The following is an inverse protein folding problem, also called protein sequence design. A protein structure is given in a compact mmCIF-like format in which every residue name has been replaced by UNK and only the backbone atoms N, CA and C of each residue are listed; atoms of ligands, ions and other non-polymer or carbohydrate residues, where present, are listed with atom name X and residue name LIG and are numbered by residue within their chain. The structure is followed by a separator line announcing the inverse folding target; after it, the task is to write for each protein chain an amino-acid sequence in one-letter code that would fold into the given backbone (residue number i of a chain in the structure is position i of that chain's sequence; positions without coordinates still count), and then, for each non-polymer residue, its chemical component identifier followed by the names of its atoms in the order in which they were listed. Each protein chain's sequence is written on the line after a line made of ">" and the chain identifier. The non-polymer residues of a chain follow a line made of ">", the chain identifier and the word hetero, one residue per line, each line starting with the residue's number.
data_IF_841014131843
#
_entry.id   IF_841014131843
#
_cell.length_a   1.000
_cell.length_b   1.000
_cell.length_c   1.000
_cell.angle_alpha   90.00
_cell.angle_beta   90.00
_cell.angle_gamma   90.00
#
_symmetry.space_group_name_H-M   'P 1'
#
loop_
_entity.id
_entity.type
_entity.pdbx_description
1 polymer ?
#
# COMPACT_ATOMS: atom_id res chain seq x y z
N UNK A 1 -13.71 0.43 45.51
CA UNK A 1 -12.75 1.42 44.47
C UNK A 1 -12.46 0.71 43.00
N UNK A 2 -13.07 0.32 42.14
CA UNK A 2 -12.45 -0.23 41.34
C UNK A 2 -10.98 0.74 40.58
N UNK A 3 -9.96 -0.43 40.74
CA UNK A 3 -8.34 -0.34 40.17
C UNK A 3 -8.66 0.28 38.57
N UNK A 4 -8.56 1.87 38.56
CA UNK A 4 -8.09 2.82 36.94
C UNK A 4 -6.92 1.55 36.49
N UNK A 5 -7.65 1.20 35.40
CA UNK A 5 -6.38 0.67 34.36
C UNK A 5 -5.53 1.67 33.85
N UNK A 6 -4.33 1.11 34.10
CA UNK A 6 -3.21 1.90 32.83
C UNK A 6 -2.47 1.29 32.27
N UNK A 7 -2.38 1.73 30.85
CA UNK A 7 -1.99 0.70 29.89
C UNK A 7 0.04 0.74 30.50
N UNK A 8 0.82 -0.55 30.88
CA UNK A 8 2.24 -0.30 30.78
C UNK A 8 2.86 0.12 29.83
N UNK A 9 4.02 0.75 30.21
CA UNK A 9 5.05 0.62 29.08
C UNK A 9 5.24 0.32 27.94
N UNK A 10 5.40 -0.95 28.39
CA UNK A 10 5.55 -2.20 27.18
C UNK A 10 4.64 -1.94 25.95
N UNK A 11 3.21 -2.31 27.02
CA UNK A 11 1.64 -2.10 26.25
C UNK A 11 1.88 -0.47 24.80
N UNK A 12 2.14 0.72 25.38
CA UNK A 12 2.55 2.03 24.69
C UNK A 12 3.31 1.23 23.65
N UNK A 13 4.41 0.89 24.18
CA UNK A 13 5.31 0.97 22.88
C UNK A 13 4.89 -0.73 21.96
N UNK A 14 4.01 -1.22 22.13
CA UNK A 14 3.47 -2.35 21.06
C UNK A 14 2.55 -1.30 20.42
N UNK A 15 1.42 -0.62 20.73
CA UNK A 15 1.01 0.37 20.26
C UNK A 15 1.47 0.71 19.33
N UNK A 16 2.36 1.62 19.83
CA UNK A 16 2.95 2.61 18.86
C UNK A 16 4.12 2.20 17.64
N UNK A 17 4.50 1.09 18.13
CA UNK A 17 5.00 -0.59 16.87
C UNK A 17 3.94 -0.57 16.04
N UNK A 18 2.53 -0.92 16.70
CA UNK A 18 1.97 -1.23 15.48
C UNK A 18 1.59 -0.05 14.55
N UNK A 19 1.38 1.05 14.90
CA UNK A 19 1.29 2.11 14.53
C UNK A 19 2.31 2.62 13.48
N UNK A 20 3.05 2.51 14.24
CA UNK A 20 4.37 2.56 12.75
C UNK A 20 4.46 2.03 11.87
N UNK A 21 4.39 0.06 12.09
CA UNK A 21 4.09 -0.67 10.72
C UNK A 21 2.73 -0.29 10.16
N UNK A 22 1.73 0.21 10.11
CA UNK A 22 0.80 0.89 9.13
C UNK A 22 0.83 1.87 8.49
N UNK A 23 1.61 2.93 9.01
CA UNK A 23 1.90 4.07 8.52
C UNK A 23 3.20 3.60 7.76
N UNK A 24 4.54 3.26 7.89
CA UNK A 24 5.25 2.50 6.91
C UNK A 24 4.68 1.42 6.11
N UNK A 25 3.01 1.19 5.94
CA UNK A 25 2.96 -0.07 4.95
C UNK A 25 2.30 1.35 3.89
N UNK A 26 1.47 1.83 4.23
CA UNK A 26 0.56 2.62 3.72
C UNK A 26 1.77 4.02 2.44
N UNK A 27 2.35 4.41 3.61
CA UNK A 27 3.65 5.31 2.69
C UNK A 27 4.83 4.50 1.92
N UNK A 28 4.87 3.16 2.12
CA UNK A 28 5.51 2.37 0.75
C UNK A 28 4.37 2.16 -0.09
N UNK A 29 3.28 2.24 0.01
CA UNK A 29 2.50 1.80 -1.13
C UNK A 29 2.65 3.24 -1.93
N UNK A 30 2.39 4.33 -1.42
CA UNK A 30 2.14 5.92 -1.90
C UNK A 30 4.03 5.74 -2.63
N UNK A 31 4.83 5.26 -2.14
CA UNK A 31 6.36 5.72 -2.94
C UNK A 31 6.12 4.71 -3.78
N UNK A 32 5.94 3.31 -4.04
CA UNK A 32 5.64 2.40 -5.14
C UNK A 32 5.02 2.87 -6.13
N UNK A 33 3.60 3.62 -6.46
CA UNK A 33 2.76 4.22 -7.01
C UNK A 33 3.65 5.32 -7.40
N UNK A 34 4.24 6.50 -6.80
CA UNK A 34 4.97 7.24 -7.49
C UNK A 34 6.27 7.15 -8.10
N UNK A 35 6.97 6.28 -7.91
CA UNK A 35 8.30 5.28 -8.94
C UNK A 35 7.54 4.41 -9.89
N UNK A 36 6.67 3.56 -9.86
CA UNK A 36 6.07 2.81 -11.28
C UNK A 36 4.90 3.96 -11.77
N UNK A 37 3.91 5.06 -11.44
CA UNK A 37 3.01 5.02 -12.13
C UNK A 37 3.44 6.20 -13.57
N UNK A 38 4.22 6.64 -13.88
CA UNK A 38 5.29 7.21 -14.75
C UNK A 38 5.48 6.62 -15.74
N UNK A 39 5.68 5.18 -15.46
CA UNK A 39 6.08 4.08 -16.83
C UNK A 39 5.25 3.28 -17.06
N UNK A 40 3.82 3.63 -16.50
CA UNK A 40 2.53 2.95 -17.23
C UNK A 40 2.06 3.22 -18.13
N UNK A 41 1.69 2.37 -19.07
CA UNK A 41 0.93 3.06 -20.63
C UNK A 41 -0.28 2.74 -20.47
N UNK A 42 -1.34 3.67 -20.39
CA UNK A 42 -2.88 3.16 -20.40
C UNK A 42 -3.12 2.13 -21.40
N UNK A 43 -4.01 0.98 -21.36
CA UNK A 43 -4.67 0.35 -22.04
C UNK A 43 -5.34 1.28 -23.44
N UNK A 44 -4.83 0.53 -24.16
CA UNK A 44 -5.26 1.33 -25.72
C UNK A 44 -4.71 2.67 -26.48
N UNK A 45 -4.09 2.99 -25.79
CA UNK A 45 -2.48 3.77 -26.19
C UNK A 45 -1.55 3.60 -26.86
N UNK A 46 -1.39 3.65 -28.03
CA UNK A 46 0.10 3.79 -28.59
C UNK A 46 1.23 4.16 -28.07
N UNK A 47 2.23 3.41 -27.60
CA UNK A 47 3.47 3.75 -26.90
C UNK A 47 4.44 4.54 -27.19
N UNK A 48 3.53 5.55 -28.12
CA UNK A 48 4.70 6.88 -29.24
C UNK A 48 4.62 7.79 -27.79
N UNK A 49 5.04 7.19 -26.81
CA UNK A 49 5.39 8.55 -25.81
C UNK A 49 7.29 8.97 -25.86
N UNK A 50 6.84 9.00 -27.19
CA UNK A 50 8.31 10.25 -28.08
C UNK A 50 7.83 11.73 -27.82
N UNK A 51 6.89 11.82 -27.22
CA UNK A 51 6.27 13.42 -27.00
C UNK A 51 5.64 13.75 -25.87
N UNK A 52 6.15 13.28 -24.37
CA UNK A 52 5.73 13.55 -22.89
C UNK A 52 7.24 13.64 -22.37
N UNK A 53 7.65 14.88 -22.55
CA UNK A 53 8.65 15.08 -21.71
C UNK A 53 9.13 14.54 -20.45
N UNK A 54 10.37 14.18 -20.38
CA UNK A 54 10.85 13.52 -19.38
C UNK A 54 11.03 14.25 -18.12
N UNK A 55 10.95 15.45 -18.51
CA UNK A 55 10.33 16.38 -17.11
C UNK A 55 9.03 15.96 -15.87
N UNK A 56 8.08 15.38 -16.73
CA UNK A 56 7.28 14.87 -15.94
C UNK A 56 7.03 13.59 -15.35
N UNK A 57 7.83 13.10 -14.79
CA UNK A 57 7.91 11.92 -14.18
C UNK A 57 8.34 12.08 -12.29
N UNK A 58 9.27 13.71 -12.44
CA UNK A 58 9.42 14.86 -11.35
C UNK A 58 8.67 15.02 -10.68
N UNK A 59 7.34 15.48 -11.81
CA UNK A 59 6.10 15.68 -11.55
C UNK A 59 5.07 15.12 -9.87
N UNK A 60 5.24 13.09 -10.66
CA UNK A 60 5.00 12.25 -9.35
C UNK A 60 5.55 12.40 -8.43
N UNK A 61 7.00 12.15 -8.46
CA UNK A 61 7.80 12.30 -7.16
C UNK A 61 7.66 13.23 -6.30
N UNK A 62 7.63 14.37 -6.78
CA UNK A 62 7.66 15.87 -5.97
C UNK A 62 6.48 16.59 -5.72
N UNK A 63 4.97 15.25 -6.21
CA UNK A 63 3.96 15.99 -5.98
C UNK A 63 3.41 15.25 -4.69
N UNK A 64 2.62 16.43 -3.94
CA UNK A 64 1.94 16.34 -2.51
C UNK A 64 1.47 15.08 -2.98
N UNK A 65 0.71 14.61 -4.12
CA UNK A 65 -0.37 13.42 -4.05
C UNK A 65 -0.19 12.37 -2.75
N UNK A 66 -1.48 12.27 -2.21
CA UNK A 66 -1.49 11.12 -1.35
C UNK A 66 -1.58 9.93 -1.79
N UNK A 67 -2.34 8.96 -1.24
CA UNK A 67 -2.59 7.53 -1.30
C UNK A 67 -3.78 7.63 -2.35
N UNK A 68 -4.92 8.83 -2.13
CA UNK A 68 -6.14 8.82 -2.82
C UNK A 68 -5.92 8.75 -4.36
N UNK A 69 -5.42 10.02 -4.87
CA UNK A 69 -5.06 10.38 -5.60
C UNK A 69 -4.19 9.21 -6.96
N UNK A 70 -3.44 8.61 -6.13
CA UNK A 70 -2.22 7.68 -6.81
C UNK A 70 -3.13 6.66 -7.30
N UNK A 71 -4.08 5.94 -6.01
CA UNK A 71 -4.84 4.92 -6.55
C UNK A 71 -5.60 5.23 -7.96
N UNK A 72 -6.41 6.43 -7.58
CA UNK A 72 -7.14 6.78 -9.01
C UNK A 72 -6.17 6.55 -10.35
N UNK A 73 -5.09 6.99 -10.52
CA UNK A 73 -4.13 6.93 -11.57
C UNK A 73 -3.91 5.84 -11.87
N UNK A 74 -3.58 4.51 -10.81
CA UNK A 74 -3.35 3.22 -11.06
C UNK A 74 -4.58 2.56 -11.56
N UNK A 75 -5.71 2.85 -11.12
CA UNK A 75 -7.23 2.76 -11.99
C UNK A 75 -6.97 2.81 -13.27
N UNK A 76 -6.74 3.80 -13.71
CA UNK A 76 -7.00 3.71 -15.48
C UNK A 76 -5.59 3.52 -16.32
N UNK A 77 -4.68 2.68 -15.48
CA UNK A 77 -3.44 2.16 -16.01
C UNK A 77 -3.88 0.54 -15.79
N UNK A 78 -4.91 0.14 -15.18
CA UNK A 78 -4.90 -1.33 -15.13
C UNK A 78 -6.19 -1.87 -15.54
N UNK A 79 -6.10 -2.83 -16.50
CA UNK A 79 -6.92 -3.61 -17.31
C UNK A 79 -7.33 -5.12 -16.35
N UNK A 80 -8.82 -4.57 -16.03
CA UNK A 80 -9.02 -5.94 -14.92
C UNK A 80 -10.39 -6.62 -15.33
N UNK A 81 -10.40 -7.94 -15.59
CA UNK A 81 -11.96 -9.05 -15.62
C UNK A 81 -13.23 -8.19 -14.20
N UNK A 82 -12.71 -7.77 -13.01
CA UNK A 82 -13.69 -7.60 -12.25
C UNK A 82 -13.28 -5.75 -11.98
N UNK A 83 -13.29 -4.99 -12.69
CA UNK A 83 -12.83 -3.94 -12.30
C UNK A 83 -13.78 -3.07 -10.72
N UNK A 84 -14.70 -3.74 -10.52
CA UNK A 84 -15.93 -3.03 -9.37
C UNK A 84 -15.44 -3.43 -8.15
N UNK A 85 -14.66 -5.01 -8.09
CA UNK A 85 -14.11 -5.54 -7.02
C UNK A 85 -12.68 -4.63 -6.06
N UNK A 86 -12.17 -4.77 -7.43
CA UNK A 86 -10.55 -3.77 -7.45
C UNK A 86 -10.75 -2.22 -6.83
N UNK A 87 -11.60 -1.51 -7.45
CA UNK A 87 -12.46 -0.61 -7.31
C UNK A 87 -12.39 -0.16 -5.41
N UNK A 88 -13.78 -1.34 -4.96
CA UNK A 88 -13.74 -1.53 -3.42
C UNK A 88 -12.67 -1.94 -2.63
N UNK A 89 -11.72 -2.61 -3.32
CA UNK A 89 -10.74 -3.20 -2.26
C UNK A 89 -9.39 -2.07 -2.43
N UNK A 90 -9.48 -1.21 -3.58
CA UNK A 90 -8.49 -0.25 -3.48
C UNK A 90 -9.08 1.35 -2.51
N UNK A 91 -10.70 1.33 -2.48
CA UNK A 91 -11.25 2.77 -1.94
C UNK A 91 -11.32 2.06 -0.35
N UNK A 92 -11.27 0.65 -0.14
CA UNK A 92 -11.11 0.26 1.45
C UNK A 92 -9.91 0.62 1.54
N UNK A 93 -8.92 0.59 1.21
CA UNK A 93 -6.86 0.73 1.40
C UNK A 93 -7.15 2.61 1.40
N UNK A 94 -7.59 3.34 0.70
CA UNK A 94 -7.76 4.24 0.84
C UNK A 94 -8.53 4.90 2.30
N UNK A 95 -9.60 4.97 2.46
CA UNK A 95 -10.24 5.02 4.11
C UNK A 95 -9.14 4.72 4.70
N UNK A 96 -8.66 3.22 5.04
CA UNK A 96 -8.46 2.88 6.52
C UNK A 96 -6.92 3.76 6.37
N UNK A 97 -6.22 4.17 5.26
CA UNK A 97 -5.23 5.28 5.68
C UNK A 97 -5.45 6.24 5.97
N UNK A 98 -6.34 7.12 5.92
CA UNK A 98 -7.33 8.26 6.25
C UNK A 98 -7.75 7.83 7.96
N UNK A 99 -7.91 6.75 7.96
CA UNK A 99 -8.55 6.00 9.64
C UNK A 99 -7.37 6.34 10.09
N UNK A 100 -6.52 5.91 9.87
CA UNK A 100 -5.37 5.76 10.93
C UNK A 100 -4.09 7.32 10.75
N UNK A 101 -4.15 7.57 9.66
CA UNK A 101 -3.25 8.79 9.58
C UNK A 101 -3.82 10.10 10.17
N UNK A 102 -5.48 10.23 9.85
CA UNK A 102 -6.22 11.85 10.20
C UNK A 102 -7.29 11.06 11.32
N UNK A 103 -7.93 10.32 11.42
CA UNK A 103 -8.89 10.22 12.26
C UNK A 103 -8.20 9.06 13.62
N UNK A 104 -7.10 8.46 13.78
CA UNK A 104 -6.83 7.26 15.04
C UNK A 104 -7.72 8.30 16.46
N UNK A 105 -6.98 9.31 16.58
CA UNK A 105 -6.95 10.23 17.36
C UNK A 105 -8.50 9.98 18.20
N UNK A 106 -9.43 10.05 17.10
CA UNK A 106 -11.09 10.66 17.42
C UNK A 106 -11.42 9.16 17.75
N UNK A 107 -10.74 7.79 17.50
CA UNK A 107 -11.31 7.03 17.51
C UNK A 107 -11.74 6.63 19.04
N UNK A 108 -13.10 5.80 19.57
CA UNK A 108 -13.18 5.34 20.81
C UNK A 108 -12.61 4.74 21.70
N UNK A 109 -11.51 3.93 21.36
CA UNK A 109 -10.50 3.23 22.21
C UNK A 109 -9.47 4.25 22.47
N UNK A 110 -9.13 5.30 21.35
CA UNK A 110 -7.96 6.38 21.49
C UNK A 110 -7.75 6.93 23.00
N UNK A 111 -8.70 6.96 24.07
CA UNK A 111 -8.11 7.09 25.24
C UNK A 111 -7.20 6.06 25.94
N UNK A 112 -7.81 5.01 25.79
CA UNK A 112 -7.16 4.05 26.54
C UNK A 112 -7.22 3.01 27.97
N UNK A 113 -8.13 3.66 28.07
CA UNK A 113 -8.77 3.66 29.72
C UNK A 113 -9.41 2.87 30.05
N UNK A 114 -9.65 1.58 29.30
CA UNK A 114 -9.82 0.00 29.60
C UNK A 114 -8.69 -1.15 28.76
N UNK A 115 -8.58 -1.85 29.58
CA UNK A 115 -7.76 -3.11 28.33
C UNK A 115 -8.22 -3.04 27.30
N UNK A 116 -9.81 -3.79 27.41
CA UNK A 116 -10.38 -3.62 26.12
C UNK A 116 -10.26 -2.79 25.04
N UNK A 117 -10.01 -1.50 25.06
CA UNK A 117 -9.75 -0.45 24.33
C UNK A 117 -8.52 -0.68 23.61
N UNK A 118 -7.56 -1.04 24.92
CA UNK A 118 -6.08 -1.24 24.11
C UNK A 118 -6.13 -2.41 22.84
N UNK A 119 -6.76 -3.50 23.50
CA UNK A 119 -6.68 -4.67 22.69
C UNK A 119 -7.70 -4.10 21.01
N UNK A 120 -8.40 -3.38 21.24
CA UNK A 120 -9.19 -2.71 19.95
C UNK A 120 -8.29 -1.84 19.75
N UNK A 121 -7.55 -1.02 19.74
CA UNK A 121 -6.78 0.07 19.52
C UNK A 121 -5.83 -1.12 18.56
N UNK A 122 -5.24 -2.06 18.87
CA UNK A 122 -4.49 -3.04 18.42
C UNK A 122 -5.25 -3.88 17.32
N UNK A 123 -6.08 -4.23 17.43
CA UNK A 123 -6.77 -4.60 16.23
C UNK A 123 -7.57 -4.15 15.06
N UNK A 124 -7.59 -2.84 15.33
CA UNK A 124 -7.85 -2.27 14.91
C UNK A 124 -6.82 -1.46 13.68
N UNK A 125 -5.38 -1.35 14.08
CA UNK A 125 -3.95 -1.18 13.25
C UNK A 125 -3.91 -2.55 12.51
N UNK A 126 -4.01 -3.77 13.02
CA UNK A 126 -3.63 -4.56 12.91
C UNK A 126 -4.26 -5.11 11.01
N UNK A 127 -5.70 -5.29 11.62
CA UNK A 127 -7.17 -5.55 10.41
C UNK A 127 -6.21 -3.97 9.45
N UNK A 128 -6.09 -2.82 9.27
CA UNK A 128 -5.74 -2.06 8.00
C UNK A 128 -4.32 -2.50 7.45
N UNK A 129 -3.23 -2.58 8.41
CA UNK A 129 -2.05 -3.37 7.99
C UNK A 129 -2.00 -4.35 6.87
N UNK A 130 -2.78 -5.41 7.72
CA UNK A 130 -2.98 -6.77 7.04
C UNK A 130 -3.74 -6.98 5.60
N UNK A 131 -5.11 -5.90 5.55
CA UNK A 131 -5.40 -5.56 4.27
C UNK A 131 -4.76 -4.87 3.56
N UNK A 132 -3.97 -3.87 3.82
CA UNK A 132 -2.95 -3.10 2.79
C UNK A 132 -1.53 -3.92 2.27
N UNK A 133 -1.48 -4.74 3.21
CA UNK A 133 0.00 -5.45 2.59
C UNK A 133 -0.02 -6.23 1.67
N UNK A 134 -0.86 -7.26 1.08
CA UNK A 134 -1.29 -7.57 -0.53
C UNK A 134 -0.69 -6.58 -1.26
N UNK A 135 -1.35 -5.38 -1.41
CA UNK A 135 -1.13 -4.21 -2.27
C UNK A 135 0.63 -4.13 -2.61
N UNK A 136 0.89 -3.75 -1.03
CA UNK A 136 1.86 -3.21 -1.00
C UNK A 136 3.33 -4.25 -1.95
N UNK A 137 3.12 -5.75 -1.63
CA UNK A 137 3.45 -6.72 -2.17
C UNK A 137 3.54 -6.67 -3.89
N UNK A 138 2.58 -6.73 -3.92
CA UNK A 138 2.41 -6.72 -5.84
C UNK A 138 2.37 -5.42 -6.38
N UNK A 139 2.91 -4.55 -5.42
CA UNK A 139 3.70 -2.78 -6.05
C UNK A 139 4.85 -3.04 -6.17
N UNK A 140 5.67 -3.66 -5.05
CA UNK A 140 7.21 -4.24 -5.07
C UNK A 140 7.29 -4.99 -6.29
N UNK A 141 6.75 -6.34 -6.47
CA UNK A 141 7.14 -7.25 -7.44
C UNK A 141 6.65 -6.42 -8.63
N UNK A 142 6.45 -5.79 -8.98
CA UNK A 142 6.16 -4.59 -10.04
C UNK A 142 7.58 -3.76 -10.33
N UNK A 143 7.85 -3.02 -9.07
CA UNK A 143 8.39 -2.06 -9.02
C UNK A 143 10.40 -2.96 -9.53
N UNK A 144 10.24 -4.13 -8.69
CA UNK A 144 11.43 -4.66 -9.27
C UNK A 144 11.48 -5.61 -10.50
N UNK A 145 10.62 -5.12 -11.04
CA UNK A 145 10.64 -6.22 -12.37
C UNK A 145 10.66 -4.92 -13.25
N UNK A 146 10.02 -4.21 -13.25
CA UNK A 146 10.89 -2.54 -13.93
C UNK A 146 11.93 -2.35 -13.66
N UNK A 147 12.82 -2.02 -12.24
CA UNK A 147 13.83 -1.71 -12.06
C UNK A 147 14.69 -2.85 -13.13
N UNK A 148 14.69 -4.40 -13.24
CA UNK A 148 15.22 -5.22 -13.64
C UNK A 148 14.86 -5.16 -15.28
N UNK A 149 14.49 -4.94 -15.72
CA UNK A 149 14.13 -4.45 -16.82
C UNK A 149 14.83 -2.73 -17.53
N UNK A 150 15.04 -1.86 -16.59
CA UNK A 150 15.52 -0.75 -16.59
C UNK A 150 16.86 -1.22 -16.62
N UNK A 151 17.48 -2.25 -15.85
CA UNK A 151 18.93 -2.34 -16.03
C UNK A 151 19.67 -3.39 -17.31
N UNK A 152 18.64 -4.13 -17.70
CA UNK A 152 18.46 -4.74 -18.55
C UNK A 152 18.67 -4.07 -20.19
N UNK A 153 18.31 -3.30 -20.05
CA UNK A 153 17.73 -2.11 -21.39
C UNK A 153 18.77 -0.93 -21.78
N UNK A 154 20.07 -1.62 -22.36
CA UNK A 154 20.98 -1.22 -22.91
C UNK A 154 20.62 -0.64 -24.16
N UNK A 155 19.13 -1.39 -24.56
CA UNK A 155 18.79 -1.34 -25.70
C UNK A 155 17.31 -1.27 -25.97
N UNK A 156 16.32 -0.47 -26.03
CA UNK A 156 14.87 -1.03 -26.47
C UNK A 156 13.82 -0.58 -24.97
N UNK A 157 13.34 0.71 -24.92
CA UNK A 157 11.96 0.67 -24.03
C UNK A 157 10.75 -0.17 -24.86
N UNK A 158 10.54 -1.13 -24.33
CA UNK A 158 9.01 -1.49 -24.69
C UNK A 158 8.39 -1.46 -23.74
N UNK A 159 7.04 -1.35 -23.71
CA UNK A 159 5.96 -0.52 -22.89
C UNK A 159 5.46 -1.98 -21.67
N UNK A 160 5.27 -1.62 -20.57
CA UNK A 160 4.90 -2.74 -19.40
C UNK A 160 3.08 -2.56 -19.34
N UNK A 161 2.44 -3.29 -19.96
CA UNK A 161 1.11 -3.36 -20.02
C UNK A 161 0.94 -4.26 -18.76
N UNK A 162 0.09 -3.94 -17.36
CA UNK A 162 0.12 -4.76 -16.39
C UNK A 162 -1.64 -5.50 -16.27
N UNK A 163 -1.62 -6.61 -16.41
CA UNK A 163 -2.71 -7.43 -16.14
C UNK A 163 -2.77 -7.51 -14.73
N UNK A 164 -3.88 -7.42 -13.81
CA UNK A 164 -4.31 -7.49 -12.76
C UNK A 164 -4.77 -9.31 -12.78
N UNK A 165 -4.33 -9.67 -11.83
CA UNK A 165 -4.99 -11.04 -11.21
C UNK A 165 -5.48 -10.53 -9.87
N UNK A 166 -6.24 -11.33 -9.42
CA UNK A 166 -6.74 -11.07 -8.07
C UNK A 166 -5.75 -12.22 -7.36
N UNK A 167 -5.23 -11.93 -6.11
CA UNK A 167 -4.64 -12.81 -5.54
C UNK A 167 -5.59 -14.43 -4.99
N UNK A 168 -5.37 -15.54 -5.48
CA UNK A 168 -5.60 -16.76 -5.11
C UNK A 168 -5.51 -16.85 -3.57
N UNK A 169 -6.97 -16.75 -2.86
CA UNK A 169 -6.95 -17.01 -1.10
C UNK A 169 -5.93 -18.27 -0.80
N UNK A 170 -4.86 -19.02 -0.86
CA UNK A 170 -3.77 -19.81 -0.74
C UNK A 170 -2.37 -19.59 -0.92
N UNK A 171 -2.31 -18.43 1.00
CA UNK A 171 -1.03 -18.14 0.83
C UNK A 171 -0.50 -18.96 1.71
N UNK A 172 -0.01 -20.77 1.71
CA UNK A 172 0.69 -21.55 2.58
C UNK A 172 2.14 -20.71 2.64
N UNK A 173 2.84 -20.85 3.79
CA UNK A 173 3.90 -20.43 3.38
C UNK A 173 4.71 -21.72 3.40
N UNK A 174 5.84 -21.29 2.94
CA UNK A 174 6.97 -22.34 2.40
C UNK A 174 7.62 -22.52 3.98
N UNK A 175 8.28 -23.64 4.37
CA UNK A 175 9.01 -23.94 5.06
C UNK A 175 10.07 -23.80 4.81
N UNK A 176 10.72 -22.95 5.84
CA UNK A 176 12.32 -22.58 5.83
C UNK A 176 13.02 -24.18 5.52
N UNK A 177 14.06 -24.03 4.79
CA UNK A 177 14.71 -25.40 4.62
C UNK A 177 15.86 -25.39 5.75
N UNK A 178 15.78 -26.15 6.57
CA UNK A 178 16.21 -26.92 7.38
C UNK A 178 17.75 -26.82 7.60
N UNK A 179 18.67 -25.99 8.50
CA UNK A 179 19.58 -26.05 9.14
C UNK A 179 20.05 -27.85 9.70
N UNK A 180 21.03 -28.36 8.75
CA UNK A 180 21.31 -29.77 9.30
C UNK A 180 22.43 -29.76 8.64
#
# INVERSE_FOLDING_TARGET
>A
MSKVWIPTSKQHELLFAELGRCVYVFQGIEARLKMMLPHLIPPGKDASLAGEDPSNWRLYLDSKNTLGPLIQKLKEHVDSSHPELLDRDWTQIVKYRNEVMHHYVEQPFSRLDTESKFYEALNFLRHRRETAVPLLLILQDICIGLIDRLESDGAHTESIKLQWRAPNNSFKPRPLRGSA
#
